data_IF_722461697714
#
_entry.id   IF_722461697714
#
_cell.length_a   1.000
_cell.length_b   1.000
_cell.length_c   1.000
_cell.angle_alpha   90.00
_cell.angle_beta   90.00
_cell.angle_gamma   90.00
#
_symmetry.space_group_name_H-M   'P 1'
#
loop_
_entity.id
_entity.type
_entity.pdbx_description
1 polymer ?
#
# COMPACT_ATOMS: atom_id res chain seq x y z
N UNK A 1 -10.10 42.67 -49.78
CA UNK A 1 -11.55 43.34 -49.97
C UNK A 1 -11.98 42.25 -50.46
N UNK A 2 -12.89 41.42 -51.00
CA UNK A 2 -14.47 41.45 -50.14
C UNK A 2 -14.88 40.78 -48.85
N UNK A 3 -15.38 41.50 -48.08
CA UNK A 3 -16.68 40.59 -47.36
C UNK A 3 -17.96 40.52 -48.25
N UNK A 4 -18.40 39.49 -48.55
CA UNK A 4 -20.06 39.61 -49.13
C UNK A 4 -20.50 38.17 -48.22
N UNK A 5 -21.36 38.89 -47.04
CA UNK A 5 -22.84 38.35 -46.91
C UNK A 5 -23.49 38.35 -47.66
N UNK A 6 -24.27 37.48 -49.02
CA UNK A 6 -25.16 37.25 -49.64
C UNK A 6 -26.01 36.13 -49.04
N UNK A 7 -26.76 36.55 -47.94
CA UNK A 7 -27.89 35.66 -47.46
C UNK A 7 -29.36 36.84 -48.74
N UNK A 8 -29.78 35.50 -50.00
CA UNK A 8 -31.13 35.81 -50.30
C UNK A 8 -31.08 34.76 -51.63
N UNK A 9 -31.13 33.63 -51.28
CA UNK A 9 -31.83 32.82 -52.59
C UNK A 9 -33.54 32.45 -52.13
N UNK A 10 -34.11 32.71 -53.00
CA UNK A 10 -35.84 32.36 -52.51
C UNK A 10 -35.79 31.00 -53.15
N UNK A 11 -35.91 29.88 -51.96
CA UNK A 11 -36.57 28.83 -51.99
C UNK A 11 -35.84 27.39 -51.36
N UNK A 12 -34.93 27.81 -50.79
CA UNK A 12 -34.47 27.01 -49.89
C UNK A 12 -34.89 27.04 -48.26
N UNK A 13 -35.27 25.48 -47.69
CA UNK A 13 -35.88 25.43 -46.88
C UNK A 13 -34.84 25.63 -45.54
N UNK A 14 -35.08 25.62 -44.20
CA UNK A 14 -33.61 25.40 -43.25
C UNK A 14 -33.65 24.01 -43.26
N UNK A 15 -34.08 22.95 -43.64
CA UNK A 15 -33.46 21.43 -43.78
C UNK A 15 -32.46 21.66 -44.42
N UNK A 16 -33.19 22.47 -45.82
CA UNK A 16 -31.84 22.09 -46.89
C UNK A 16 -30.44 22.57 -46.84
N UNK A 17 -30.29 23.85 -45.93
CA UNK A 17 -28.82 24.21 -45.01
C UNK A 17 -28.88 23.52 -44.09
N UNK A 18 -29.55 22.86 -43.69
CA UNK A 18 -28.81 21.59 -42.39
C UNK A 18 -28.22 20.70 -43.16
N UNK A 19 -29.08 20.07 -43.97
CA UNK A 19 -28.71 19.07 -44.59
C UNK A 19 -26.95 19.73 -45.38
N UNK A 20 -26.62 20.95 -46.11
CA UNK A 20 -25.47 20.98 -46.66
C UNK A 20 -24.15 20.85 -45.47
N UNK A 21 -24.93 21.69 -44.29
CA UNK A 21 -23.56 21.81 -43.06
C UNK A 21 -23.63 20.55 -42.75
N UNK A 22 -24.51 19.59 -42.80
CA UNK A 22 -23.79 18.35 -42.03
C UNK A 22 -23.01 17.06 -43.39
N UNK A 23 -23.32 17.69 -44.59
CA UNK A 23 -22.71 17.05 -45.83
C UNK A 23 -21.25 17.86 -45.55
N UNK A 24 -21.26 19.13 -45.17
CA UNK A 24 -19.24 19.82 -45.14
C UNK A 24 -18.97 18.92 -43.85
N UNK A 25 -19.49 18.95 -42.78
CA UNK A 25 -18.90 18.08 -41.65
C UNK A 25 -18.41 16.82 -41.72
N UNK A 26 -19.10 15.78 -42.43
CA UNK A 26 -19.21 14.82 -42.71
C UNK A 26 -17.85 14.65 -44.18
N UNK A 27 -17.78 15.51 -44.79
CA UNK A 27 -16.40 15.25 -45.69
C UNK A 27 -15.46 16.05 -44.85
N UNK A 28 -15.57 16.61 -44.22
CA UNK A 28 -14.12 17.48 -43.18
C UNK A 28 -13.90 16.14 -42.59
N UNK A 29 -14.34 15.42 -41.27
CA UNK A 29 -14.68 13.94 -40.80
C UNK A 29 -13.85 13.15 -41.51
N UNK A 30 -14.19 12.92 -43.60
CA UNK A 30 -13.61 12.18 -44.13
C UNK A 30 -12.01 12.41 -44.75
N UNK A 31 -11.74 13.88 -44.62
CA UNK A 31 -10.58 14.14 -44.98
C UNK A 31 -9.36 13.96 -43.71
N UNK A 32 -10.27 14.30 -42.48
CA UNK A 32 -9.40 13.89 -41.20
C UNK A 32 -8.59 12.40 -40.89
N UNK A 33 -9.70 11.86 -41.45
CA UNK A 33 -9.43 10.30 -40.94
C UNK A 33 -8.36 9.86 -42.26
N UNK A 34 -8.42 10.15 -43.80
CA UNK A 34 -7.38 10.49 -44.93
C UNK A 34 -5.94 11.08 -44.15
N UNK A 35 -6.20 11.84 -43.35
CA UNK A 35 -4.95 12.74 -42.87
C UNK A 35 -3.72 11.67 -41.68
N UNK A 36 -4.31 10.78 -41.39
CA UNK A 36 -3.86 10.04 -40.31
C UNK A 36 -2.35 9.25 -40.62
N UNK A 37 -1.17 10.08 -40.38
CA UNK A 37 -0.27 9.55 -41.09
C UNK A 37 0.10 7.97 -40.07
N UNK A 38 -0.38 6.91 -40.78
CA UNK A 38 -0.05 5.47 -40.17
C UNK A 38 1.34 5.60 -39.38
N UNK A 39 2.44 5.40 -39.98
CA UNK A 39 3.48 5.56 -39.92
C UNK A 39 3.81 6.02 -37.90
N UNK A 40 3.36 7.39 -38.36
CA UNK A 40 3.00 7.76 -36.75
C UNK A 40 2.38 6.98 -35.50
N UNK A 41 1.04 6.42 -36.27
CA UNK A 41 0.05 5.69 -35.37
C UNK A 41 1.25 4.08 -34.88
N UNK A 42 1.65 3.79 -36.16
CA UNK A 42 3.13 2.27 -35.62
C UNK A 42 4.35 3.23 -34.81
N UNK A 43 4.44 3.87 -34.84
CA UNK A 43 5.65 4.35 -33.80
C UNK A 43 5.03 4.71 -32.36
N UNK A 44 3.71 5.04 -32.30
CA UNK A 44 3.02 5.18 -31.03
C UNK A 44 2.66 3.75 -30.25
N UNK A 45 2.45 3.03 -31.09
CA UNK A 45 1.96 1.92 -30.76
C UNK A 45 3.48 0.55 -30.38
N UNK A 46 4.24 1.55 -31.32
CA UNK A 46 5.86 0.66 -30.76
C UNK A 46 6.28 1.16 -29.44
N UNK A 47 6.08 2.68 -29.35
CA UNK A 47 6.27 3.23 -27.94
C UNK A 47 5.72 2.13 -26.61
N UNK A 48 4.03 2.04 -26.80
CA UNK A 48 3.54 1.53 -26.37
C UNK A 48 3.98 0.32 -25.88
N UNK A 49 4.07 -0.45 -26.66
CA UNK A 49 4.35 -2.02 -26.18
C UNK A 49 5.44 -1.74 -25.90
N UNK A 50 6.87 -0.83 -25.84
CA UNK A 50 8.12 -0.47 -25.51
C UNK A 50 7.79 -0.32 -23.74
N UNK A 51 6.83 0.35 -23.39
CA UNK A 51 6.43 1.07 -22.40
C UNK A 51 6.31 -0.29 -21.44
N UNK A 52 4.90 -1.07 -22.46
CA UNK A 52 4.87 -2.39 -21.60
C UNK A 52 5.68 -3.43 -21.30
N UNK A 53 6.73 -3.57 -22.54
CA UNK A 53 7.77 -4.66 -22.37
C UNK A 53 8.41 -4.01 -21.14
N UNK A 54 9.54 -2.83 -20.78
CA UNK A 54 9.65 -2.13 -19.61
C UNK A 54 9.28 -2.25 -18.49
N UNK A 55 7.57 -2.41 -18.33
CA UNK A 55 6.92 -2.11 -17.02
C UNK A 55 6.82 -3.98 -16.75
N UNK A 56 7.09 -4.78 -17.82
CA UNK A 56 6.71 -6.56 -17.06
C UNK A 56 7.98 -6.29 -16.92
N UNK A 57 9.46 -6.02 -17.35
CA UNK A 57 10.94 -6.41 -17.39
C UNK A 57 10.97 -5.87 -15.67
N UNK A 58 10.35 -4.83 -15.24
CA UNK A 58 10.62 -4.41 -13.87
C UNK A 58 9.96 -4.67 -12.88
N UNK A 59 8.65 -5.10 -13.39
CA UNK A 59 7.79 -6.11 -12.38
C UNK A 59 8.66 -7.89 -12.26
N UNK A 60 9.06 -8.44 -13.31
CA UNK A 60 9.89 -9.83 -13.28
C UNK A 60 11.36 -9.12 -12.47
N UNK A 61 11.89 -8.04 -12.77
CA UNK A 61 13.67 -7.83 -12.01
C UNK A 61 12.75 -7.58 -10.52
N UNK A 62 11.64 -6.97 -9.92
CA UNK A 62 10.97 -7.02 -9.07
C UNK A 62 10.92 -8.54 -8.40
N UNK A 63 10.43 -9.52 -9.26
CA UNK A 63 10.29 -10.35 -8.45
C UNK A 63 11.91 -11.49 -8.44
N UNK A 64 12.58 -11.38 -9.02
CA UNK A 64 13.89 -11.20 -8.95
C UNK A 64 15.12 -10.86 -7.86
N UNK A 65 14.19 -9.50 -8.00
CA UNK A 65 14.66 -8.80 -6.16
C UNK A 65 13.98 -9.34 -5.18
N UNK A 66 13.17 -9.90 -5.06
CA UNK A 66 12.54 -11.39 -4.33
C UNK A 66 13.59 -12.18 -4.01
N UNK A 67 14.92 -12.27 -4.54
CA UNK A 67 15.70 -13.46 -4.45
C UNK A 67 16.72 -12.97 -3.55
N UNK A 68 16.36 -11.44 -3.27
CA UNK A 68 17.01 -10.95 -2.23
C UNK A 68 16.80 -10.44 -1.06
N UNK A 69 15.48 -11.06 -0.55
CA UNK A 69 15.02 -10.20 0.63
C UNK A 69 15.54 -11.93 2.00
N UNK A 70 15.70 -11.21 2.88
CA UNK A 70 16.40 -12.04 3.77
C UNK A 70 15.55 -13.08 4.61
N UNK A 71 14.47 -12.75 4.13
CA UNK A 71 13.14 -13.36 5.04
C UNK A 71 12.25 -13.57 3.87
N UNK A 72 11.88 -14.95 3.58
CA UNK A 72 10.35 -15.61 2.65
C UNK A 72 9.15 -15.31 3.57
N UNK A 73 8.95 -13.51 3.22
CA UNK A 73 7.61 -13.34 4.02
C UNK A 73 6.28 -14.48 3.56
N UNK A 74 6.26 -14.83 2.51
CA UNK A 74 4.88 -16.10 2.08
C UNK A 74 4.97 -17.15 3.06
N UNK A 75 6.18 -17.73 3.27
CA UNK A 75 6.22 -18.77 3.76
C UNK A 75 6.12 -18.95 5.70
N UNK A 76 6.71 -17.28 6.20
CA UNK A 76 6.06 -17.39 7.39
C UNK A 76 5.10 -16.81 7.65
N UNK A 77 4.35 -15.81 7.15
CA UNK A 77 3.26 -15.28 7.31
C UNK A 77 2.03 -16.24 8.02
N UNK A 78 1.67 -17.32 7.39
CA UNK A 78 0.61 -18.08 8.26
C UNK A 78 0.93 -18.32 9.45
N UNK A 79 2.33 -18.68 10.12
CA UNK A 79 3.00 -18.87 11.52
C UNK A 79 3.24 -17.85 12.13
N UNK A 80 2.53 -16.74 12.00
CA UNK A 80 3.05 -15.78 12.35
C UNK A 80 1.20 -15.11 12.98
N UNK A 81 0.02 -15.77 12.85
CA UNK A 81 -1.16 -16.31 13.02
C UNK A 81 -1.12 -16.31 14.74
N UNK A 82 -1.63 -15.64 15.48
CA UNK A 82 -2.21 -15.93 16.84
C UNK A 82 -3.19 -16.30 17.13
N UNK A 83 -3.88 -16.65 18.05
CA UNK A 83 -5.05 -17.25 19.20
C UNK A 83 -5.57 -15.18 19.34
N UNK A 84 -7.30 -15.45 18.87
CA UNK A 84 -8.08 -13.94 19.19
C UNK A 84 -7.28 -13.67 20.76
N UNK A 85 -7.30 -12.33 20.56
CA UNK A 85 -7.37 -11.54 21.89
C UNK A 85 -6.13 -11.41 22.74
N UNK A 86 -4.78 -12.15 22.05
CA UNK A 86 -3.75 -12.55 22.57
C UNK A 86 -2.60 -11.97 22.04
N UNK A 87 -2.53 -11.06 21.08
CA UNK A 87 -1.92 -10.41 20.37
C UNK A 87 -1.11 -9.07 21.23
N UNK A 88 -0.02 -9.05 21.54
CA UNK A 88 0.99 -7.48 21.72
C UNK A 88 1.57 -7.24 21.09
N UNK A 89 1.70 -5.77 21.01
CA UNK A 89 3.15 -4.96 20.10
C UNK A 89 3.60 -4.45 20.80
N UNK A 90 4.58 -3.79 20.76
CA UNK A 90 5.13 -2.41 21.32
C UNK A 90 6.04 -1.31 20.57
N UNK A 91 6.46 -0.42 21.45
CA UNK A 91 7.48 0.48 20.60
C UNK A 91 7.80 1.48 21.79
N UNK A 92 8.89 2.15 21.94
CA UNK A 92 9.39 3.41 22.50
C UNK A 92 9.84 2.92 24.22
N UNK A 93 10.09 3.69 25.21
CA UNK A 93 10.08 3.76 26.22
C UNK A 93 9.55 4.80 26.92
N UNK A 94 9.18 4.58 28.37
CA UNK A 94 8.70 6.07 29.26
C UNK A 94 9.69 6.16 29.91
N UNK A 95 10.69 7.03 30.67
CA UNK A 95 11.93 7.04 31.56
C UNK A 95 12.50 5.88 31.45
N UNK A 96 13.01 5.28 30.37
CA UNK A 96 13.99 4.40 30.30
C UNK A 96 13.30 2.59 30.50
N UNK A 97 11.92 2.86 30.58
CA UNK A 97 11.27 1.77 30.95
C UNK A 97 10.35 1.76 29.55
N UNK A 98 10.63 -0.08 29.08
CA UNK A 98 10.09 -0.51 27.81
C UNK A 98 11.11 -1.21 27.08
N UNK A 99 10.78 -1.09 25.51
CA UNK A 99 11.61 -2.38 24.98
C UNK A 99 11.26 -3.99 24.90
N UNK A 100 11.31 -4.55 24.05
CA UNK A 100 11.52 -6.24 24.04
C UNK A 100 11.03 -6.80 25.16
N UNK A 101 11.98 -7.11 25.86
CA UNK A 101 11.60 -8.01 26.87
C UNK A 101 10.64 -7.50 27.93
N UNK A 102 10.65 -6.24 28.16
CA UNK A 102 9.77 -5.97 28.82
C UNK A 102 8.17 -6.19 28.49
N UNK A 103 8.26 -5.86 27.04
CA UNK A 103 6.54 -5.87 26.30
C UNK A 103 6.69 -7.27 26.09
N UNK A 104 7.13 -8.61 26.38
CA UNK A 104 7.39 -9.62 26.32
C UNK A 104 6.67 -10.25 27.41
N UNK A 105 7.49 -9.78 28.37
CA UNK A 105 6.51 -9.63 30.46
C UNK A 105 5.55 -9.49 30.28
N UNK A 106 5.37 -8.46 29.93
CA UNK A 106 3.96 -8.26 30.30
C UNK A 106 2.66 -8.77 29.48
N UNK A 107 3.26 -9.24 28.10
CA UNK A 107 1.88 -10.09 27.30
C UNK A 107 2.16 -11.77 27.89
N UNK A 108 3.30 -12.36 27.87
CA UNK A 108 2.82 -13.24 28.95
C UNK A 108 2.10 -13.51 30.30
N UNK A 109 2.36 -12.07 31.03
CA UNK A 109 1.69 -12.04 32.37
C UNK A 109 0.34 -11.90 32.30
N UNK A 110 0.04 -11.77 31.17
CA UNK A 110 -1.58 -11.55 30.17
C UNK A 110 -2.34 -12.18 29.47
N UNK A 111 -1.68 -13.66 28.98
CA UNK A 111 -1.82 -14.47 28.65
C UNK A 111 -1.67 -14.46 27.15
N UNK A 112 -0.92 -13.61 26.67
CA UNK A 112 -0.67 -12.61 25.21
C UNK A 112 0.53 -13.11 24.97
N UNK A 113 1.12 -12.44 23.39
CA UNK A 113 2.24 -13.03 22.61
C UNK A 113 2.99 -11.55 22.07
N UNK A 114 4.34 -11.60 22.00
CA UNK A 114 4.52 -10.31 21.45
C UNK A 114 4.91 -11.45 19.61
N UNK A 115 5.54 -10.25 18.85
CA UNK A 115 5.94 -10.87 17.40
C UNK A 115 7.20 -11.89 17.73
N UNK A 116 8.33 -11.33 18.66
CA UNK A 116 9.49 -12.00 19.08
C UNK A 116 8.99 -13.28 19.45
N UNK A 117 8.06 -13.31 20.42
CA UNK A 117 8.18 -14.53 21.11
C UNK A 117 7.04 -15.59 20.20
N UNK A 118 6.42 -15.21 19.33
CA UNK A 118 5.91 -15.87 18.04
C UNK A 118 7.06 -16.38 17.16
N UNK A 119 7.66 -15.68 16.68
CA UNK A 119 9.02 -15.80 15.92
C UNK A 119 9.76 -17.54 16.51
N UNK A 120 10.06 -17.12 17.80
CA UNK A 120 11.16 -17.59 18.82
C UNK A 120 10.00 -19.35 18.90
N UNK A 121 9.00 -19.36 19.16
CA UNK A 121 8.52 -20.46 19.09
C UNK A 121 7.68 -20.88 17.58
N UNK A 122 8.02 -20.48 16.87
CA UNK A 122 7.94 -21.23 15.05
C UNK A 122 9.08 -21.06 14.73
N UNK A 123 10.20 -21.17 15.72
CA UNK A 123 11.56 -21.01 14.88
C UNK A 123 11.79 -20.64 13.71
N UNK A 124 11.16 -19.24 13.09
CA UNK A 124 11.65 -18.40 12.25
C UNK A 124 13.04 -17.56 13.07
N UNK A 125 13.89 -17.89 11.22
CA UNK A 125 15.09 -17.04 11.73
C UNK A 125 14.93 -15.87 11.18
N UNK A 126 15.33 -14.74 12.20
CA UNK A 126 15.24 -13.13 11.66
C UNK A 126 16.48 -12.84 11.72
N UNK A 127 16.80 -11.78 10.76
CA UNK A 127 18.75 -11.43 11.15
C UNK A 127 18.37 -10.42 12.22
N UNK A 128 19.64 -10.38 12.26
CA UNK A 128 19.39 -9.26 13.83
C UNK A 128 19.16 -7.63 13.16
N UNK A 129 18.48 -7.04 13.57
CA UNK A 129 17.76 -5.68 13.61
C UNK A 129 19.08 -4.62 13.50
N UNK A 130 19.75 -4.35 12.62
CA UNK A 130 20.59 -3.49 12.47
C UNK A 130 20.40 -1.40 11.58
N UNK A 131 20.04 -0.69 12.58
CA UNK A 131 19.80 0.47 11.98
C UNK A 131 20.79 1.23 10.75
N UNK A 132 21.84 0.76 10.44
CA UNK A 132 22.63 0.64 9.27
C UNK A 132 22.47 -0.30 7.99
N UNK A 133 21.51 -1.26 8.14
CA UNK A 133 21.80 -2.37 7.26
C UNK A 133 19.68 -2.40 6.96
N UNK A 134 19.87 -1.63 5.83
CA UNK A 134 17.93 -1.46 5.45
C UNK A 134 17.38 -2.73 5.07
N UNK A 135 18.28 -3.73 4.55
CA UNK A 135 17.93 -5.33 4.52
C UNK A 135 17.04 -5.68 5.78
N UNK A 136 17.84 -5.89 7.16
CA UNK A 136 17.43 -6.41 7.96
C UNK A 136 16.02 -5.44 8.80
N UNK A 137 16.12 -3.76 8.54
CA UNK A 137 15.25 -3.57 8.48
C UNK A 137 14.10 -3.77 8.07
N UNK A 138 13.80 -3.81 6.82
CA UNK A 138 12.80 -4.02 5.85
C UNK A 138 12.23 -6.05 5.76
N UNK A 139 13.29 -6.57 6.09
CA UNK A 139 12.73 -7.87 6.80
C UNK A 139 12.30 -7.93 7.95
N UNK A 140 12.40 -7.31 9.18
CA UNK A 140 11.35 -6.74 10.74
C UNK A 140 10.07 -6.00 9.93
N UNK A 141 10.21 -4.94 9.20
CA UNK A 141 9.32 -4.38 8.77
C UNK A 141 7.68 -5.24 7.99
N UNK A 142 8.49 -6.02 7.20
CA UNK A 142 8.10 -7.29 6.58
C UNK A 142 6.91 -8.37 7.75
N UNK A 143 7.81 -8.76 8.43
CA UNK A 143 7.46 -9.67 9.64
C UNK A 143 6.23 -8.89 10.31
N UNK A 144 6.43 -7.76 10.89
CA UNK A 144 5.75 -6.53 11.55
C UNK A 144 4.33 -6.78 11.07
N UNK A 145 4.41 -6.20 9.95
CA UNK A 145 3.34 -6.31 8.76
C UNK A 145 2.18 -6.68 8.72
N UNK A 146 3.10 -8.54 8.53
CA UNK A 146 2.43 -9.91 8.29
C UNK A 146 1.73 -9.95 9.79
N UNK A 147 2.00 -9.94 11.15
CA UNK A 147 1.90 -10.21 12.19
C UNK A 147 0.62 -9.28 12.34
N UNK A 148 0.92 -8.31 11.78
CA UNK A 148 -0.44 -7.01 12.29
C UNK A 148 -1.90 -7.38 11.26
N UNK A 149 -1.38 -8.03 10.07
CA UNK A 149 -2.46 -8.90 9.00
C UNK A 149 -3.10 -10.07 9.76
N UNK A 150 -2.42 -10.91 10.62
CA UNK A 150 -2.98 -12.48 11.02
C UNK A 150 -3.83 -12.14 12.53
N UNK A 151 -3.28 -11.47 12.77
CA UNK A 151 -3.84 -11.12 14.70
C UNK A 151 -5.45 -10.59 14.04
N UNK A 152 -6.17 -10.97 15.50
CA UNK A 152 -7.27 -11.09 15.55
C UNK A 152 -8.13 -10.40 16.92
N UNK A 153 -9.50 -9.78 16.87
CA UNK A 153 -10.14 -9.50 18.50
C UNK A 153 -9.31 -8.27 18.76
N UNK A 154 -9.21 -8.07 20.45
CA UNK A 154 -8.69 -7.01 20.93
C UNK A 154 -7.33 -6.94 20.72
N UNK A 155 -6.18 -6.21 20.60
CA UNK A 155 -4.64 -6.28 20.50
C UNK A 155 -4.83 -5.23 21.59
N UNK A 156 -3.23 -5.41 21.89
CA UNK A 156 -2.54 -4.68 23.19
C UNK A 156 -1.44 -4.17 22.29
N UNK A 157 -1.15 -3.13 22.77
CA UNK A 157 0.41 -2.43 22.16
C UNK A 157 1.29 -1.44 23.72
N UNK A 158 2.62 -1.90 23.89
CA UNK A 158 3.52 -1.29 25.39
C UNK A 158 4.31 -0.87 24.49
N UNK A 159 2.98 0.75 24.76
CA UNK A 159 3.48 2.25 23.95
C UNK A 159 4.21 3.22 24.72
N UNK A 160 5.73 3.15 24.56
CA UNK A 160 6.39 4.42 25.85
C UNK A 160 6.08 5.81 25.24
N UNK A 161 6.24 6.55 25.79
CA UNK A 161 6.40 8.30 25.32
C UNK A 161 7.28 8.71 24.60
N UNK A 162 8.18 8.22 24.30
CA UNK A 162 9.75 8.06 23.94
C UNK A 162 9.57 7.28 23.04
N UNK A 163 8.97 7.79 21.05
CA UNK A 163 8.78 7.26 20.06
C UNK A 163 10.31 7.50 19.17
N UNK A 164 10.81 6.53 18.71
CA UNK A 164 11.78 7.39 17.57
C UNK A 164 11.18 7.50 16.15
N UNK A 165 11.36 8.69 15.97
CA UNK A 165 11.16 8.70 14.33
C UNK A 165 11.13 7.88 13.62
N UNK A 166 9.88 7.60 12.64
CA UNK A 166 9.70 6.03 11.63
C UNK A 166 9.62 5.03 12.38
N UNK A 167 9.16 4.95 13.39
CA UNK A 167 9.45 3.53 14.18
C UNK A 167 8.35 2.66 13.65
N UNK A 168 8.39 1.42 13.66
CA UNK A 168 7.27 0.23 13.19
C UNK A 168 5.77 0.35 13.41
N UNK A 169 5.73 0.55 15.06
CA UNK A 169 4.71 0.71 15.53
C UNK A 169 3.44 1.56 14.78
N UNK A 170 4.39 3.37 14.37
CA UNK A 170 3.07 4.14 14.20
C UNK A 170 3.01 4.00 12.25
N UNK A 171 4.18 3.78 11.63
CA UNK A 171 4.12 3.57 10.23
C UNK A 171 3.65 2.04 9.77
N UNK A 172 4.05 0.97 10.19
CA UNK A 172 3.73 -0.34 9.47
C UNK A 172 2.68 -0.74 10.25
N UNK A 173 2.60 -1.19 11.59
CA UNK A 173 1.85 -2.15 12.62
C UNK A 173 0.47 -0.91 13.05
N UNK A 174 0.17 -0.10 13.34
CA UNK A 174 -0.97 0.70 13.94
C UNK A 174 -1.85 0.80 12.23
N UNK A 175 -1.57 1.29 11.16
CA UNK A 175 -2.46 0.93 9.74
C UNK A 175 -2.71 0.17 9.23
N UNK A 176 -2.45 -0.91 9.66
CA UNK A 176 -2.43 -2.22 9.01
C UNK A 176 -3.35 -2.84 10.10
N UNK A 177 -3.69 -2.89 11.52
CA UNK A 177 -4.38 -3.26 12.24
C UNK A 177 -5.79 -2.51 12.38
N UNK A 178 -5.48 -1.42 11.96
CA UNK A 178 -6.71 -0.43 11.29
C UNK A 178 -7.43 -0.82 10.55
N UNK A 179 -6.56 -1.27 9.63
CA UNK A 179 -7.07 -2.07 8.43
C UNK A 179 -7.49 -3.42 8.44
N UNK A 180 -6.74 -4.28 9.35
CA UNK A 180 -7.55 -5.45 9.15
C UNK A 180 -8.67 -5.55 10.00
N UNK A 181 -9.99 -6.65 8.99
CA UNK A 181 -11.51 -6.43 10.02
C UNK A 181 -11.84 -7.68 10.83
N UNK A 182 -10.16 -8.09 11.15
CA UNK A 182 -10.68 -8.94 12.76
C UNK A 182 -10.11 -8.51 13.52
N UNK A 183 -9.74 -7.25 13.12
CA UNK A 183 -9.59 -6.48 15.01
C UNK A 183 -10.54 -5.54 14.72
N UNK A 184 -10.99 -5.73 16.56
CA UNK A 184 -12.63 -5.33 16.82
C UNK A 184 -11.91 -3.91 18.23
N UNK A 185 -10.56 -3.93 18.74
CA UNK A 185 -10.31 -3.01 18.94
C UNK A 185 -8.58 -3.51 19.21
N UNK A 186 -7.72 -2.01 20.01
CA UNK A 186 -6.70 -1.52 19.99
C UNK A 186 -6.04 -1.07 21.24
N UNK A 187 -5.48 -0.97 22.59
CA UNK A 187 -5.84 -0.90 23.52
C UNK A 187 -3.80 -0.13 23.54
N UNK A 188 -3.35 0.69 23.81
CA UNK A 188 -2.34 0.67 24.03
C UNK A 188 -2.04 0.52 25.85
N UNK A 189 -0.83 0.39 26.34
CA UNK A 189 -0.21 0.04 27.63
C UNK A 189 1.07 1.06 27.64
N UNK A 190 0.69 1.73 28.67
CA UNK A 190 2.36 2.73 28.75
C UNK A 190 3.16 1.54 30.16
N UNK A 191 4.47 1.15 29.36
CA UNK A 191 5.41 0.43 29.73
C UNK A 191 5.66 0.74 31.35
N UNK A 192 5.47 1.69 31.71
CA UNK A 192 6.01 2.11 33.50
C UNK A 192 4.89 1.69 34.06
N UNK A 193 3.88 2.31 34.03
CA UNK A 193 2.80 2.77 34.65
C UNK A 193 1.67 1.87 34.70
N UNK A 194 1.59 0.55 33.50
CA UNK A 194 0.87 -0.11 33.11
C UNK A 194 -0.85 0.29 33.17
N UNK A 195 -0.83 2.17 32.80
CA UNK A 195 -2.15 2.58 32.20
C UNK A 195 -2.52 2.53 30.76
N UNK A 196 -3.94 1.98 30.80
CA UNK A 196 -4.20 1.48 29.66
C UNK A 196 -5.38 2.97 28.50
N UNK A 197 -4.91 2.83 27.49
CA UNK A 197 -5.90 3.54 26.13
C UNK A 197 -6.69 3.10 25.12
N UNK A 198 -7.65 2.92 25.03
CA UNK A 198 -8.14 2.49 24.08
C UNK A 198 -8.09 3.68 22.85
N UNK A 199 -7.42 3.18 21.49
CA UNK A 199 -6.99 3.71 20.97
C UNK A 199 -8.03 3.54 19.08
N UNK A 200 -8.96 2.91 19.04
CA UNK A 200 -9.55 1.92 18.16
C UNK A 200 -10.29 1.21 18.91
N UNK A 201 -11.53 0.88 18.47
CA UNK A 201 -12.92 0.25 18.42
C UNK A 201 -13.67 0.28 17.21
N UNK A 202 -13.93 -0.59 16.77
CA UNK A 202 -15.53 -0.94 16.08
C UNK A 202 -16.60 -1.64 16.35
#
# INVERSE_FOLDING_TARGET
>A
MEKGVHIDHPGLTQADIDAWKLADIKLDEHIAISKVDTDAVVKLRANEATAYDSFITSKNSIDEISSSSLLDIDAIRPKLKTEPDTAFFWSGRTDGIGGAENAANIAKSRGGVTLESTIEKQKIVMPEWDFNNPSTMEAWDLASGAYAEQVSGEIRAVIGSELRPGNIWENIELPRLKNNPNVTKITTIDPKTGIEHVIFER
#
